data_IF_689081334310
#
_entry.id   IF_689081334310
#
_cell.length_a   1.000
_cell.length_b   1.000
_cell.length_c   1.000
_cell.angle_alpha   90.00
_cell.angle_beta   90.00
_cell.angle_gamma   90.00
#
_symmetry.space_group_name_H-M   'P 1'
#
loop_
_entity.id
_entity.type
_entity.pdbx_description
1 polymer ?
#
# COMPACT_ATOMS: atom_id res chain seq x y z
N UNK A 1 9.07 14.94 -18.63
CA UNK A 1 8.56 13.97 -16.99
C UNK A 1 8.68 12.57 -17.65
N UNK A 2 9.49 11.20 -17.09
CA UNK A 2 9.08 10.51 -17.69
C UNK A 2 7.89 9.99 -17.04
N UNK A 3 7.49 8.82 -17.60
CA UNK A 3 6.02 8.68 -16.82
C UNK A 3 6.37 7.52 -15.50
N UNK A 4 5.58 7.99 -14.45
CA UNK A 4 5.49 6.72 -13.61
C UNK A 4 5.61 5.41 -13.79
N UNK A 5 6.38 4.59 -13.55
CA UNK A 5 6.18 2.79 -13.73
C UNK A 5 5.42 2.30 -12.36
N UNK A 6 5.13 2.80 -11.41
CA UNK A 6 4.89 2.24 -10.09
C UNK A 6 3.92 3.23 -9.23
N UNK A 7 3.36 2.67 -8.64
CA UNK A 7 1.93 3.11 -7.38
C UNK A 7 2.91 4.24 -6.57
N UNK A 8 3.70 3.70 -5.82
CA UNK A 8 4.68 4.54 -5.00
C UNK A 8 5.95 3.86 -5.31
N UNK A 9 7.27 4.52 -4.98
CA UNK A 9 8.31 4.57 -4.84
C UNK A 9 8.49 5.17 -3.85
N UNK A 10 10.14 3.69 -3.24
CA UNK A 10 10.19 3.72 -1.86
C UNK A 10 11.02 5.14 -1.60
N UNK A 11 11.36 6.04 -0.75
CA UNK A 11 12.38 6.84 -0.31
C UNK A 11 12.29 6.61 1.28
N UNK A 12 13.31 6.04 1.99
CA UNK A 12 13.84 5.59 2.99
C UNK A 12 12.98 4.49 3.56
N UNK A 13 11.88 5.11 4.44
CA UNK A 13 11.11 4.43 5.43
C UNK A 13 9.92 4.84 4.52
N UNK A 14 9.84 5.74 3.99
CA UNK A 14 8.52 6.47 3.13
C UNK A 14 8.26 5.48 2.01
N UNK A 15 7.04 5.52 1.75
CA UNK A 15 6.17 5.25 0.45
C UNK A 15 5.35 6.54 -0.38
N UNK A 16 6.16 7.05 -0.97
CA UNK A 16 5.44 8.56 -1.79
C UNK A 16 4.50 7.97 -3.05
N UNK A 17 3.47 8.33 -3.17
CA UNK A 17 2.70 7.80 -4.02
C UNK A 17 3.02 9.20 -5.42
N UNK A 18 2.86 8.26 -6.59
CA UNK A 18 3.28 8.68 -7.63
C UNK A 18 1.44 9.00 -8.30
N UNK A 19 1.70 10.37 -9.38
CA UNK A 19 0.43 10.11 -10.01
C UNK A 19 -0.55 9.36 -10.21
N UNK A 20 0.08 7.79 -10.50
CA UNK A 20 -0.40 6.68 -10.66
C UNK A 20 -1.66 6.19 -9.70
N UNK A 21 -1.46 6.31 -8.43
CA UNK A 21 -2.31 6.27 -7.07
C UNK A 21 -2.95 7.28 -7.05
N UNK A 22 -3.53 8.57 -7.67
CA UNK A 22 -4.75 9.23 -7.16
C UNK A 22 -5.82 8.81 -7.30
N UNK A 23 -7.35 9.46 -6.54
CA UNK A 23 -8.44 8.80 -7.29
C UNK A 23 -9.26 9.70 -8.01
N UNK A 24 -10.00 8.85 -9.11
CA UNK A 24 -10.71 9.25 -9.97
C UNK A 24 -11.84 10.77 -9.46
N UNK A 25 -11.65 10.39 -8.19
CA UNK A 25 -13.05 11.86 -7.19
C UNK A 25 -12.52 13.12 -6.71
N UNK A 26 -11.16 12.96 -6.23
CA UNK A 26 -10.44 13.95 -5.94
C UNK A 26 -9.00 13.82 -5.95
N UNK A 27 -8.23 14.70 -6.56
CA UNK A 27 -6.96 14.78 -6.64
C UNK A 27 -6.05 14.70 -5.65
N UNK A 28 -6.15 15.33 -4.74
CA UNK A 28 -6.03 15.24 -3.13
C UNK A 28 -5.83 13.75 -2.36
N UNK A 29 -6.28 12.46 -2.87
CA UNK A 29 -6.44 11.53 -2.08
C UNK A 29 -6.23 9.93 -3.44
N UNK A 30 -5.60 9.45 -2.44
CA UNK A 30 -5.53 7.99 -3.24
C UNK A 30 -6.66 7.24 -3.88
N UNK A 31 -6.35 6.58 -4.70
CA UNK A 31 -7.45 5.30 -4.71
C UNK A 31 -7.45 4.40 -3.99
N UNK A 32 -8.05 3.73 -3.51
CA UNK A 32 -8.28 3.23 -2.18
C UNK A 32 -7.72 1.31 -2.90
N UNK A 33 -7.54 1.31 -4.36
CA UNK A 33 -6.71 0.10 -4.93
C UNK A 33 -5.10 -0.11 -4.55
N UNK A 34 -3.80 1.19 -5.03
CA UNK A 34 -2.83 1.43 -4.30
C UNK A 34 -2.80 1.51 -2.76
N UNK A 35 -3.86 2.01 -2.42
CA UNK A 35 -3.54 1.78 -0.77
C UNK A 35 -3.83 0.42 -0.12
N UNK A 36 -4.66 -0.36 -0.58
CA UNK A 36 -4.65 -1.61 -0.31
C UNK A 36 -3.57 -2.53 -0.82
N UNK A 37 -2.80 -2.21 -2.50
CA UNK A 37 -1.70 -3.14 -3.06
C UNK A 37 -0.94 -2.97 -1.70
N UNK A 38 -0.43 -1.65 -1.04
CA UNK A 38 0.65 -0.98 -0.49
C UNK A 38 0.12 -1.80 1.11
N UNK A 39 -0.60 -2.11 1.54
CA UNK A 39 -0.55 -2.71 2.91
C UNK A 39 -0.73 -4.44 2.66
N UNK A 40 -0.94 -4.70 1.61
CA UNK A 40 -0.85 -6.15 1.25
C UNK A 40 1.02 -6.13 1.05
N UNK A 41 1.27 -5.70 0.48
CA UNK A 41 2.74 -5.39 -0.14
C UNK A 41 3.64 -5.48 1.29
N UNK A 42 3.21 -5.02 2.59
CA UNK A 42 3.70 -4.91 3.39
C UNK A 42 3.14 -6.20 4.44
N UNK A 43 1.98 -6.95 4.70
CA UNK A 43 1.62 -8.33 4.84
C UNK A 43 2.64 -9.86 4.00
N UNK A 44 2.84 -9.48 2.64
CA UNK A 44 3.22 -10.54 2.17
C UNK A 44 5.04 -10.34 2.29
N UNK A 45 5.45 -9.28 2.71
CA UNK A 45 6.85 -9.56 3.08
C UNK A 45 7.17 -10.14 4.72
N UNK A 46 6.39 -10.05 5.38
CA UNK A 46 6.35 -11.38 6.60
C UNK A 46 5.06 -12.41 6.08
N UNK A 47 5.07 -13.46 5.03
CA UNK A 47 4.75 -14.13 4.78
C UNK A 47 5.38 -15.70 5.58
N UNK A 48 4.70 -16.85 5.78
CA UNK A 48 5.40 -18.21 6.39
C UNK A 48 6.47 -18.28 4.68
N UNK A 49 7.60 -19.35 5.32
CA UNK A 49 8.06 -19.54 4.11
C UNK A 49 7.12 -20.69 3.40
N UNK A 50 7.15 -20.72 2.24
CA UNK A 50 6.26 -21.89 1.06
C UNK A 50 5.59 -20.77 0.58
N UNK A 51 5.25 -21.97 -0.20
CA UNK A 51 4.21 -22.06 -1.37
C UNK A 51 2.91 -21.06 -0.80
N UNK A 52 2.51 -20.79 0.19
CA UNK A 52 1.56 -20.09 0.10
C UNK A 52 1.12 -18.96 -0.29
N UNK A 53 -0.16 -18.32 -0.35
CA UNK A 53 -0.36 -17.22 -1.20
C UNK A 53 -1.86 -16.69 0.15
N UNK A 54 -2.13 -15.00 0.32
CA UNK A 54 -2.87 -14.96 0.89
C UNK A 54 -4.53 -14.79 0.22
N UNK A 55 -4.97 -15.65 1.27
CA UNK A 55 -6.64 -16.00 0.78
C UNK A 55 -7.57 -14.77 0.94
N UNK A 56 -7.64 -14.11 2.60
CA UNK A 56 -8.46 -12.72 2.12
C UNK A 56 -7.67 -11.76 3.23
N UNK A 57 -7.71 -10.55 2.36
CA UNK A 57 -7.43 -9.56 3.13
C UNK A 57 -8.59 -8.02 3.71
N UNK A 58 -8.42 -7.99 4.98
CA UNK A 58 -9.68 -6.79 5.62
C UNK A 58 -9.10 -5.39 6.11
N UNK A 59 -9.66 -4.74 5.27
CA UNK A 59 -9.18 -3.59 5.38
C UNK A 59 -10.19 -2.66 5.89
N UNK A 60 -9.79 -1.87 7.14
CA UNK A 60 -10.38 -0.75 7.63
C UNK A 60 -9.73 0.59 7.28
N UNK A 61 -10.88 1.70 6.29
CA UNK A 61 -9.95 2.68 6.04
C UNK A 61 -11.16 3.82 6.83
N UNK A 62 -10.12 4.07 7.75
CA UNK A 62 -11.09 5.34 8.99
C UNK A 62 -11.43 7.06 8.46
N UNK A 63 -10.51 6.99 7.36
CA UNK A 63 -10.13 8.42 6.60
C UNK A 63 -9.63 8.20 5.65
N UNK A 64 -10.28 9.42 4.46
CA UNK A 64 -9.39 9.59 2.95
C UNK A 64 -7.48 9.81 3.73
N UNK A 65 -6.85 9.06 2.67
CA UNK A 65 -5.61 8.91 2.56
C UNK A 65 -5.23 9.59 1.50
N UNK A 66 -4.44 10.54 2.16
CA UNK A 66 -3.88 11.77 1.51
C UNK A 66 -2.79 11.53 0.41
N UNK A 67 -2.66 12.37 -0.96
CA UNK A 67 -1.45 11.84 -1.65
C UNK A 67 -0.25 12.32 -0.92
N UNK A 68 0.48 11.81 -0.23
CA UNK A 68 1.37 12.61 1.05
C UNK A 68 2.32 11.03 0.92
N UNK A 69 3.89 10.99 1.90
CA UNK A 69 4.25 10.30 1.99
C UNK A 69 3.81 9.42 3.07
N UNK A 70 4.12 8.32 3.18
CA UNK A 70 3.10 7.43 3.64
C UNK A 70 4.39 6.29 4.48
N UNK A 71 3.97 6.48 5.84
CA UNK A 71 4.91 4.88 6.73
C UNK A 71 4.26 3.79 6.50
N UNK A 72 4.56 2.86 6.36
CA UNK A 72 3.85 1.73 6.29
C UNK A 72 4.45 0.56 7.65
N UNK A 73 3.56 0.45 8.28
CA UNK A 73 4.20 -0.48 9.46
C UNK A 73 2.86 -2.24 9.03
N UNK A 74 3.96 -2.94 9.68
CA UNK A 74 3.25 -4.05 9.71
C UNK A 74 4.13 -5.02 11.25
N UNK A 75 2.73 -5.74 11.73
CA UNK A 75 3.16 -6.90 12.93
C UNK A 75 2.38 -7.76 12.99
N UNK A 76 3.55 -9.02 12.42
CA UNK A 76 2.79 -10.47 12.85
C UNK A 76 2.14 -10.32 14.10
N UNK A 77 0.37 -10.79 14.17
CA UNK A 77 0.10 -11.47 15.69
C UNK A 77 -0.13 -12.56 15.88
N UNK A 78 0.18 -13.74 14.65
CA UNK A 78 0.55 -15.01 14.82
C UNK A 78 1.17 -15.70 13.73
N UNK A 79 1.44 -16.65 14.23
CA UNK A 79 2.31 -17.49 13.12
C UNK A 79 1.53 -18.88 13.35
N UNK A 80 1.71 -19.83 12.26
CA UNK A 80 1.16 -21.29 12.08
C UNK A 80 1.79 -21.85 12.73
#
# INVERSE_FOLDING_TARGET
>A
MAEPDALFVRRGDLYEPTPLAHGPWAAGFLHGGPVLGLLAHGAERHRPSGDVVAARLTVDLHRPVPMAPLELATRVVREA
#
